data_IF_407688462037
#
_entry.id   IF_407688462037
#
_cell.length_a   1.000
_cell.length_b   1.000
_cell.length_c   1.000
_cell.angle_alpha   90.00
_cell.angle_beta   90.00
_cell.angle_gamma   90.00
#
_symmetry.space_group_name_H-M   'P 1'
#
loop_
_entity.id
_entity.type
_entity.pdbx_description
1 polymer ?
#
# COMPACT_ATOMS: atom_id res chain seq x y z
N UNK A 1 27.64 0.46 -6.27
CA UNK A 1 27.39 -0.72 -7.79
C UNK A 1 26.07 0.03 -8.33
N UNK A 2 25.37 -0.44 -9.54
CA UNK A 2 24.36 0.15 -10.38
C UNK A 2 23.39 0.21 -9.61
N UNK A 3 22.34 0.85 -9.57
CA UNK A 3 21.03 0.76 -9.11
C UNK A 3 20.40 -0.24 -10.22
N UNK A 4 19.20 -1.03 -9.86
CA UNK A 4 18.98 -1.59 -10.48
C UNK A 4 17.29 -2.03 -10.16
N UNK A 5 15.71 -1.64 -10.90
CA UNK A 5 14.41 -1.67 -10.54
C UNK A 5 14.55 -3.30 -11.10
N UNK A 6 13.54 -4.01 -9.96
CA UNK A 6 13.28 -5.45 -9.67
C UNK A 6 11.29 -5.28 -9.76
N UNK A 7 10.96 -6.23 -10.23
CA UNK A 7 9.13 -6.44 -10.03
C UNK A 7 9.15 -7.48 -9.49
N UNK A 8 7.60 -7.44 -8.75
CA UNK A 8 6.64 -8.65 -8.68
C UNK A 8 5.40 -8.46 -8.76
N UNK A 9 4.93 -9.44 -9.71
CA UNK A 9 3.72 -9.74 -9.98
C UNK A 9 2.98 -10.96 -9.16
N UNK A 10 1.99 -9.79 -7.60
CA UNK A 10 1.42 -11.08 -7.24
C UNK A 10 0.14 -11.26 -8.14
N UNK A 11 -0.24 -12.57 -7.97
CA UNK A 11 -1.27 -13.60 -8.69
C UNK A 11 -2.20 -13.14 -8.38
N UNK A 12 -3.35 -13.50 -9.64
CA UNK A 12 -4.90 -13.36 -9.07
C UNK A 12 -5.61 -14.12 -7.98
N UNK A 13 -4.98 -15.41 -7.86
CA UNK A 13 -4.97 -16.49 -7.14
C UNK A 13 -4.55 -16.12 -5.21
N UNK A 14 -3.01 -15.35 -5.27
CA UNK A 14 -2.37 -15.15 -4.28
C UNK A 14 -3.48 -13.49 -3.94
N UNK A 15 -4.06 -12.48 -4.70
CA UNK A 15 -4.54 -11.55 -4.09
C UNK A 15 -6.34 -12.11 -3.65
N UNK A 16 -6.93 -13.08 -4.06
CA UNK A 16 -8.02 -14.05 -3.75
C UNK A 16 -8.18 -14.32 -2.60
N UNK A 17 -6.74 -15.01 -2.16
CA UNK A 17 -6.56 -15.90 -0.92
C UNK A 17 -6.19 -15.08 0.04
N UNK A 18 -5.86 -13.50 -0.23
CA UNK A 18 -5.41 -12.60 0.63
C UNK A 18 -3.63 -12.41 1.16
N UNK A 19 -3.14 -13.09 0.18
CA UNK A 19 -1.85 -13.34 0.53
C UNK A 19 -0.99 -12.23 0.13
N UNK A 20 -1.37 -11.46 -0.11
CA UNK A 20 -0.43 -9.92 -0.20
C UNK A 20 0.29 -9.58 0.83
N UNK A 21 -0.27 -9.36 1.95
CA UNK A 21 -0.15 -9.25 3.39
C UNK A 21 1.77 -9.31 3.46
N UNK A 22 1.15 -11.39 3.68
CA UNK A 22 2.56 -11.94 4.07
C UNK A 22 3.79 -12.13 2.71
N UNK A 23 3.45 -11.67 1.74
CA UNK A 23 3.98 -11.24 0.91
C UNK A 23 5.21 -10.21 1.07
N UNK A 24 4.21 -9.20 0.93
CA UNK A 24 4.72 -8.16 0.78
C UNK A 24 5.74 -7.64 2.04
N UNK A 25 5.17 -8.59 3.24
CA UNK A 25 6.19 -8.43 4.63
C UNK A 25 7.86 -8.78 4.70
N UNK A 26 7.44 -10.24 3.54
CA UNK A 26 8.79 -10.95 3.05
C UNK A 26 9.47 -10.16 2.38
N UNK A 27 8.65 -9.24 1.37
CA UNK A 27 9.78 -8.40 0.27
C UNK A 27 10.54 -7.26 0.92
N UNK A 28 9.93 -6.31 1.67
CA UNK A 28 10.48 -5.56 2.23
C UNK A 28 11.20 -5.91 3.78
N UNK A 29 11.35 -6.80 4.23
CA UNK A 29 11.78 -7.16 5.80
C UNK A 29 13.06 -8.16 5.04
N UNK A 30 13.44 -8.79 4.18
CA UNK A 30 14.31 -9.31 3.66
C UNK A 30 15.28 -9.10 2.60
N UNK A 31 14.67 -8.25 1.41
CA UNK A 31 15.31 -6.95 0.76
C UNK A 31 16.16 -6.11 1.45
N UNK A 32 15.69 -5.38 1.96
CA UNK A 32 16.12 -3.70 2.46
C UNK A 32 15.83 -2.64 1.22
N UNK A 33 15.04 -3.31 0.39
CA UNK A 33 14.95 -2.41 -0.85
C UNK A 33 13.97 -1.35 -0.71
N UNK A 34 14.30 -0.11 -1.55
CA UNK A 34 13.19 0.82 -1.64
C UNK A 34 11.78 0.39 -2.43
N UNK A 35 10.31 0.55 -2.02
CA UNK A 35 9.34 0.24 -3.11
C UNK A 35 9.42 1.91 -3.56
N UNK A 36 9.68 1.48 -4.85
CA UNK A 36 9.34 2.77 -5.28
C UNK A 36 7.79 2.96 -6.30
N UNK A 37 7.55 1.99 -6.73
CA UNK A 37 5.69 2.07 -6.95
C UNK A 37 5.65 0.34 -6.63
N UNK A 38 3.73 1.21 -6.75
CA UNK A 38 3.23 -0.04 -6.88
C UNK A 38 1.76 0.37 -7.86
N UNK A 39 0.97 -0.74 -8.74
CA UNK A 39 0.08 -0.43 -9.39
C UNK A 39 -0.49 -1.44 -9.66
N UNK A 40 -2.78 -1.77 -9.11
CA UNK A 40 -3.28 -2.62 -9.22
C UNK A 40 -3.18 -2.70 -11.37
N UNK A 41 -3.51 -3.78 -11.53
CA UNK A 41 -3.64 -4.56 -13.69
C UNK A 41 -4.71 -5.36 -13.14
N UNK A 42 -5.57 -5.04 -14.33
CA UNK A 42 -6.59 -6.30 -14.80
C UNK A 42 -5.99 -6.15 -16.27
N UNK A 43 -5.16 -7.23 -16.52
CA UNK A 43 -4.37 -7.11 -18.04
C UNK A 43 -5.09 -7.51 -18.93
N UNK A 44 -5.32 -6.91 -20.29
CA UNK A 44 -6.21 -7.10 -21.65
C UNK A 44 -5.39 -8.38 -21.95
N UNK A 45 -5.85 -8.96 -23.01
CA UNK A 45 -5.54 -10.27 -23.71
C UNK A 45 -4.22 -9.63 -24.18
N UNK A 46 -3.89 -8.70 -25.06
CA UNK A 46 -2.77 -8.08 -25.48
C UNK A 46 -1.78 -8.24 -24.83
N UNK A 47 -1.46 -7.42 -23.52
CA UNK A 47 -0.39 -7.79 -22.49
C UNK A 47 -0.20 -9.25 -22.47
N UNK A 48 -1.27 -9.90 -21.95
CA UNK A 48 -1.03 -11.40 -21.39
C UNK A 48 -0.11 -12.10 -22.76
N UNK A 49 -0.25 -11.90 -23.97
CA UNK A 49 -0.11 -12.53 -25.28
C UNK A 49 1.42 -12.27 -25.21
N UNK A 50 1.72 -10.90 -25.05
CA UNK A 50 3.11 -10.25 -25.20
C UNK A 50 3.84 -10.73 -24.30
N UNK A 51 3.61 -10.41 -22.54
CA UNK A 51 4.38 -11.20 -21.47
C UNK A 51 4.31 -12.33 -21.44
N UNK A 52 3.38 -13.45 -21.86
CA UNK A 52 3.20 -14.93 -22.00
C UNK A 52 4.84 -15.26 -23.16
N UNK A 53 5.17 -14.73 -24.11
CA UNK A 53 5.84 -14.56 -25.03
C UNK A 53 7.30 -14.86 -24.50
N UNK A 54 7.79 -14.64 -23.50
CA UNK A 54 8.78 -13.93 -22.74
C UNK A 54 9.26 -14.35 -21.37
N UNK A 55 8.04 -15.69 -21.17
CA UNK A 55 7.96 -15.95 -19.61
C UNK A 55 9.88 -17.43 -20.10
N UNK A 56 9.38 -18.09 -21.25
CA UNK A 56 10.51 -19.02 -21.51
C UNK A 56 11.76 -18.31 -22.20
N UNK A 57 13.10 -18.00 -21.18
CA UNK A 57 14.11 -17.71 -21.03
C UNK A 57 14.92 -18.91 -21.21
N UNK A 58 16.31 -18.69 -21.97
CA UNK A 58 17.54 -19.60 -22.09
C UNK A 58 18.17 -19.00 -20.80
N UNK A 59 18.10 -17.81 -20.06
CA UNK A 59 19.13 -16.71 -18.99
C UNK A 59 17.94 -17.05 -18.19
N UNK A 60 17.22 -17.78 -17.79
CA UNK A 60 16.35 -17.96 -16.51
C UNK A 60 17.02 -19.14 -15.98
N UNK A 61 17.74 -19.69 -14.68
CA UNK A 61 18.11 -20.77 -14.22
C UNK A 61 16.82 -21.95 -13.80
N UNK A 62 15.82 -21.37 -13.35
CA UNK A 62 14.52 -22.26 -13.27
C UNK A 62 14.18 -23.06 -14.67
N UNK A 63 14.25 -24.33 -14.39
CA UNK A 63 13.86 -25.86 -14.61
C UNK A 63 13.11 -25.20 -16.12
N UNK A 64 13.25 -25.72 -17.26
CA UNK A 64 12.03 -25.56 -18.45
C UNK A 64 10.75 -25.73 -18.34
N UNK A 65 11.18 -26.71 -18.00
CA UNK A 65 9.27 -27.67 -17.38
C UNK A 65 8.54 -26.28 -16.48
N UNK A 66 9.12 -25.85 -15.76
CA UNK A 66 8.47 -24.95 -14.87
C UNK A 66 8.22 -23.50 -15.91
N UNK A 67 9.11 -22.95 -15.79
CA UNK A 67 8.65 -21.68 -17.27
C UNK A 67 8.19 -22.09 -18.35
N UNK A 68 7.76 -23.26 -18.76
CA UNK A 68 6.58 -23.56 -19.01
C UNK A 68 4.97 -23.08 -18.54
N UNK A 69 5.10 -23.89 -17.52
CA UNK A 69 4.36 -23.98 -16.40
C UNK A 69 3.38 -22.55 -16.08
N UNK A 70 4.42 -21.83 -16.10
CA UNK A 70 4.37 -20.38 -15.63
C UNK A 70 3.92 -19.77 -16.84
N UNK A 71 4.15 -19.67 -18.06
CA UNK A 71 3.53 -19.52 -19.52
C UNK A 71 2.35 -20.12 -19.35
N UNK A 72 1.21 -21.21 -19.01
CA UNK A 72 0.61 -21.55 -19.13
C UNK A 72 -0.43 -21.23 -18.16
N UNK A 73 0.19 -20.71 -16.45
CA UNK A 73 -0.56 -20.13 -16.10
C UNK A 73 -0.73 -18.86 -15.95
N UNK A 74 -0.15 -18.27 -16.91
CA UNK A 74 -0.07 -16.47 -17.23
C UNK A 74 -1.22 -16.33 -18.07
N UNK A 75 -1.19 -16.98 -19.41
CA UNK A 75 -2.22 -17.40 -20.49
C UNK A 75 -3.61 -17.37 -19.90
N UNK A 76 -3.56 -18.82 -18.66
CA UNK A 76 -4.97 -19.09 -18.57
C UNK A 76 -5.30 -18.24 -17.08
N UNK A 77 -4.69 -17.66 -16.11
CA UNK A 77 -5.37 -17.05 -15.01
C UNK A 77 -4.72 -15.50 -14.98
N UNK A 78 -4.22 -14.80 -16.40
CA UNK A 78 -3.84 -13.46 -16.04
C UNK A 78 -4.83 -13.09 -17.32
N UNK A 79 -5.30 -13.90 -18.39
CA UNK A 79 -6.54 -13.07 -19.36
C UNK A 79 -7.45 -13.08 -18.58
N UNK A 80 -8.43 -12.52 -19.59
CA UNK A 80 -9.93 -12.13 -18.98
C UNK A 80 -11.11 -13.50 -19.20
N UNK A 81 -11.24 -13.78 -18.07
CA UNK A 81 -11.96 -15.00 -17.57
C UNK A 81 -12.32 -15.17 -19.39
N UNK A 82 -12.91 -16.44 -19.77
CA UNK A 82 -13.24 -16.95 -20.76
C UNK A 82 -15.02 -16.98 -21.08
N UNK A 83 -15.91 -17.12 -19.81
CA UNK A 83 -17.04 -17.33 -19.72
C UNK A 83 -17.56 -15.65 -19.25
N UNK A 84 -16.91 -15.10 -17.73
CA UNK A 84 -17.74 -14.02 -17.78
C UNK A 84 -17.13 -12.54 -18.87
N UNK A 85 -16.16 -12.85 -19.14
CA UNK A 85 -15.21 -11.91 -19.66
C UNK A 85 -14.41 -10.76 -18.82
N UNK A 86 -14.70 -11.04 -17.45
CA UNK A 86 -14.40 -10.14 -16.80
C UNK A 86 -12.61 -10.26 -16.44
N UNK A 87 -11.83 -9.15 -16.36
CA UNK A 87 -10.21 -8.91 -15.85
C UNK A 87 -10.36 -9.40 -15.16
N UNK A 88 -8.93 -10.43 -14.99
CA UNK A 88 -8.50 -10.73 -13.47
C UNK A 88 -7.10 -9.84 -12.93
N UNK A 89 -7.52 -9.49 -11.94
CA UNK A 89 -6.59 -8.19 -11.09
C UNK A 89 -5.20 -9.11 -10.39
N UNK A 90 -4.66 -8.01 -10.82
CA UNK A 90 -2.86 -8.50 -10.53
C UNK A 90 -2.20 -6.97 -9.79
N UNK A 91 -1.41 -7.58 -8.78
CA UNK A 91 -0.84 -6.51 -8.34
C UNK A 91 0.81 -6.41 -8.31
N UNK A 92 1.23 -4.99 -9.23
CA UNK A 92 2.32 -5.22 -9.66
C UNK A 92 3.16 -4.04 -8.83
N UNK A 93 4.71 -4.31 -8.40
CA UNK A 93 5.24 -3.82 -7.24
C UNK A 93 6.64 -3.86 -7.54
N UNK A 94 7.08 -2.38 -7.37
CA UNK A 94 8.91 -1.96 -8.07
C UNK A 94 9.62 -1.77 -6.70
N UNK A 95 10.50 -2.30 -6.62
CA UNK A 95 11.75 -2.01 -6.33
C UNK A 95 13.09 -1.72 -6.74
N UNK A 96 13.21 -1.00 -5.66
CA UNK A 96 14.77 -0.03 -6.60
C UNK A 96 15.85 -0.51 -5.45
N UNK A 97 17.48 -0.33 -5.61
CA UNK A 97 18.43 -0.63 -4.85
C UNK A 97 19.60 -1.18 -6.22
N UNK A 98 20.57 -1.59 -4.79
CA UNK A 98 21.57 -2.29 -5.46
C UNK A 98 21.18 -3.45 -5.60
N UNK A 99 21.58 -4.48 -6.44
CA UNK A 99 21.35 -5.89 -6.62
C UNK A 99 19.70 -6.41 -6.28
N UNK A 100 19.00 -5.22 -7.50
CA UNK A 100 17.47 -5.41 -6.26
C UNK A 100 16.55 -6.21 -7.43
N UNK A 101 16.78 -6.89 -8.06
CA UNK A 101 16.86 -7.80 -9.16
C UNK A 101 17.09 -9.60 -8.15
N UNK A 102 18.48 -9.87 -8.06
CA UNK A 102 18.87 -10.56 -7.59
C UNK A 102 18.18 -10.63 -6.09
N UNK A 103 18.23 -9.64 -5.06
CA UNK A 103 17.79 -9.89 -3.84
C UNK A 103 16.32 -10.24 -4.00
N UNK A 104 15.19 -9.77 -4.86
CA UNK A 104 13.94 -9.98 -5.14
C UNK A 104 13.60 -11.73 -4.99
N UNK A 105 14.72 -11.91 -6.23
CA UNK A 105 14.65 -12.96 -6.68
C UNK A 105 15.32 -14.02 -5.70
N UNK A 106 15.93 -14.01 -4.69
CA UNK A 106 16.11 -14.93 -3.52
C UNK A 106 15.02 -15.11 -2.35
N UNK A 107 14.36 -13.94 -2.31
CA UNK A 107 13.01 -14.12 -1.15
C UNK A 107 11.85 -14.23 -2.13
N UNK A 108 11.51 -14.55 -3.28
CA UNK A 108 10.61 -15.27 -4.57
C UNK A 108 11.07 -16.73 -4.06
N UNK A 109 12.23 -16.97 -4.95
CA UNK A 109 12.49 -18.39 -4.54
C UNK A 109 12.13 -19.06 -6.06
N UNK A 110 12.20 -20.26 -6.03
CA UNK A 110 12.32 -20.83 -7.10
C UNK A 110 11.17 -22.05 -6.81
N UNK A 111 10.33 -22.68 -7.51
CA UNK A 111 9.68 -23.39 -7.92
C UNK A 111 10.27 -24.82 -8.27
N UNK A 112 10.26 -25.77 -6.87
CA UNK A 112 10.68 -27.01 -6.93
C UNK A 112 9.36 -27.77 -6.19
N UNK A 113 9.23 -29.52 -6.87
CA UNK A 113 8.21 -30.57 -5.96
C UNK A 113 8.73 -30.64 -4.98
N UNK A 114 9.97 -30.78 -4.84
CA UNK A 114 10.70 -31.43 -3.46
C UNK A 114 10.93 -30.51 -2.50
N UNK A 115 11.20 -29.23 -2.65
CA UNK A 115 11.56 -28.26 -1.57
C UNK A 115 10.35 -27.81 -1.11
N UNK A 116 10.23 -28.13 0.22
CA UNK A 116 8.82 -27.41 1.65
C UNK A 116 9.21 -26.53 2.99
N UNK A 117 10.99 -26.17 2.38
CA UNK A 117 11.00 -25.41 3.64
C UNK A 117 10.72 -23.72 3.50
N UNK A 118 9.65 -23.41 4.11
CA UNK A 118 9.14 -21.88 4.38
C UNK A 118 9.53 -20.73 4.00
N UNK A 119 10.73 -20.99 3.57
CA UNK A 119 11.92 -20.06 3.67
C UNK A 119 11.64 -19.05 2.43
N UNK A 120 10.97 -19.20 1.65
CA UNK A 120 10.78 -18.69 -0.19
C UNK A 120 9.50 -18.21 -0.06
N UNK A 121 8.70 -17.12 -0.55
CA UNK A 121 7.35 -16.95 -1.48
C UNK A 121 6.59 -18.10 -1.71
N UNK A 122 7.22 -18.51 -2.79
CA UNK A 122 7.12 -19.49 -3.52
C UNK A 122 6.84 -20.71 -2.49
N UNK A 123 8.01 -21.15 -1.74
CA UNK A 123 7.95 -22.75 -0.39
C UNK A 123 6.44 -22.29 0.55
N UNK A 124 6.21 -20.88 0.85
CA UNK A 124 4.93 -20.20 1.30
C UNK A 124 3.62 -20.68 0.98
N UNK A 125 3.98 -19.75 -0.49
CA UNK A 125 2.48 -19.78 -1.19
C UNK A 125 2.46 -20.21 -2.40
N UNK A 126 3.59 -20.33 -3.17
CA UNK A 126 3.30 -21.60 -3.94
C UNK A 126 2.80 -23.15 -3.78
N UNK A 127 2.53 -23.47 -4.43
CA UNK A 127 2.34 -24.83 -4.64
C UNK A 127 2.51 -25.75 -5.91
N UNK A 128 2.88 -27.13 -6.13
CA UNK A 128 3.27 -27.60 -7.39
C UNK A 128 2.48 -28.88 -7.07
N UNK A 129 1.25 -29.62 -6.90
CA UNK A 129 0.60 -30.69 -6.89
C UNK A 129 0.30 -32.25 -7.91
N UNK A 130 1.66 -32.87 -8.35
CA UNK A 130 1.22 -33.79 -9.01
C UNK A 130 0.30 -35.03 -8.47
N UNK A 131 0.44 -35.70 -9.68
CA UNK A 131 -0.33 -37.34 -9.29
C UNK A 131 0.73 -37.97 -9.30
N UNK A 132 -0.13 -39.43 -9.40
CA UNK A 132 0.78 -40.76 -9.24
C UNK A 132 2.28 -40.96 -10.52
N UNK A 133 1.43 -40.12 -11.44
CA UNK A 133 2.32 -40.29 -12.50
C UNK A 133 3.17 -39.53 -12.90
N UNK A 134 3.20 -38.26 -11.87
CA UNK A 134 3.91 -37.30 -12.06
C UNK A 134 3.76 -36.06 -12.96
N UNK A 135 2.56 -36.13 -13.12
CA UNK A 135 1.50 -34.84 -14.10
C UNK A 135 1.20 -34.24 -13.38
N UNK A 136 1.14 -32.48 -13.18
CA UNK A 136 0.49 -31.82 -13.04
C UNK A 136 -0.55 -31.64 -12.88
N UNK A 137 -1.32 -31.53 -11.54
CA UNK A 137 -2.78 -31.80 -11.38
C UNK A 137 -2.92 -30.23 -11.06
N UNK A 138 -2.39 -29.64 -10.26
CA UNK A 138 -2.29 -28.14 -9.74
C UNK A 138 -0.93 -27.35 -10.00
N UNK A 139 -0.57 -26.20 -10.08
CA UNK A 139 -0.12 -25.13 -10.40
C UNK A 139 -0.35 -23.81 -9.94
N UNK A 140 0.18 -23.11 -8.44
CA UNK A 140 0.33 -21.86 -8.33
C UNK A 140 2.04 -21.30 -8.20
N UNK A 141 2.00 -20.31 -8.94
CA UNK A 141 3.51 -19.92 -8.47
C UNK A 141 3.09 -18.94 -7.10
N UNK A 142 2.35 -17.99 -6.97
CA UNK A 142 2.00 -17.29 -5.99
C UNK A 142 2.45 -15.94 -6.43
N UNK A 143 3.55 -15.72 -6.93
CA UNK A 143 4.25 -14.27 -7.20
C UNK A 143 5.27 -14.68 -8.71
N UNK A 144 5.30 -13.64 -9.86
CA UNK A 144 6.02 -13.87 -11.13
C UNK A 144 7.09 -12.70 -10.48
N UNK A 145 8.31 -12.84 -10.94
CA UNK A 145 9.64 -11.45 -11.11
C UNK A 145 10.87 -12.40 -11.77
N UNK A 146 11.48 -11.75 -12.31
CA UNK A 146 12.34 -11.27 -13.44
C UNK A 146 13.49 -12.30 -13.21
N UNK A 147 14.08 -13.29 -13.71
CA UNK A 147 15.74 -14.03 -13.92
C UNK A 147 16.73 -13.15 -13.52
N UNK A 148 16.83 -11.85 -14.45
CA UNK A 148 17.99 -11.16 -13.92
C UNK A 148 17.78 -10.03 -14.55
N UNK A 149 18.38 -8.61 -14.60
CA UNK A 149 18.30 -8.01 -14.83
C UNK A 149 18.11 -7.36 -16.28
N UNK A 150 18.74 -7.60 -17.60
CA UNK A 150 18.32 -7.42 -18.75
C UNK A 150 16.85 -7.99 -18.82
N UNK A 151 16.10 -9.21 -17.81
CA UNK A 151 14.91 -9.55 -18.14
C UNK A 151 13.66 -8.68 -17.37
N UNK A 152 14.46 -8.24 -15.88
CA UNK A 152 13.45 -6.95 -15.06
C UNK A 152 13.14 -5.77 -16.41
N UNK A 153 14.17 -5.32 -16.38
CA UNK A 153 14.48 -4.00 -17.69
C UNK A 153 12.98 -4.01 -18.77
N UNK A 154 13.22 -5.16 -19.21
CA UNK A 154 11.95 -5.06 -20.64
C UNK A 154 11.01 -5.26 -20.25
N UNK A 155 10.49 -6.35 -19.52
CA UNK A 155 9.36 -6.63 -18.77
C UNK A 155 9.14 -5.57 -18.15
N UNK A 156 9.48 -4.73 -17.38
CA UNK A 156 9.20 -3.51 -16.77
C UNK A 156 8.29 -2.34 -18.02
N UNK A 157 9.60 -2.52 -19.25
CA UNK A 157 8.85 -1.59 -20.00
C UNK A 157 7.47 -2.12 -20.82
N UNK A 158 7.78 -3.08 -21.10
CA UNK A 158 6.59 -3.81 -21.63
C UNK A 158 5.06 -3.47 -20.51
N UNK A 159 5.15 -3.90 -19.42
CA UNK A 159 4.55 -3.35 -18.37
C UNK A 159 3.82 -2.13 -18.14
N UNK A 160 4.98 -1.05 -18.17
CA UNK A 160 4.42 0.25 -18.31
C UNK A 160 3.81 0.94 -19.39
N UNK A 161 3.71 0.30 -20.95
CA UNK A 161 3.20 0.65 -22.13
C UNK A 161 1.96 0.45 -21.93
N UNK A 162 1.35 -0.63 -20.73
CA UNK A 162 -0.23 -1.16 -20.64
C UNK A 162 -0.81 -0.52 -19.53
N UNK A 163 0.60 0.38 -18.49
CA UNK A 163 0.10 0.58 -17.60
C UNK A 163 -1.09 1.99 -17.18
N UNK A 164 -1.66 2.77 -18.17
CA UNK A 164 -2.34 3.25 -18.47
C UNK A 164 -3.64 2.82 -18.77
N UNK A 165 -4.05 1.79 -19.72
CA UNK A 165 -4.71 1.34 -20.13
C UNK A 165 -5.02 -0.27 -19.51
N UNK A 166 -4.50 -0.60 -18.78
CA UNK A 166 -4.87 -2.00 -18.13
C UNK A 166 -4.32 -1.84 -16.54
N UNK A 167 -4.04 -0.67 -16.01
CA UNK A 167 -3.53 -0.27 -14.37
C UNK A 167 -4.20 0.48 -14.07
N UNK A 168 -4.46 0.94 -12.53
CA UNK A 168 -4.57 1.43 -11.53
C UNK A 168 -5.67 1.56 -10.83
N UNK A 169 -6.89 1.97 -10.55
CA UNK A 169 -8.07 1.50 -10.20
C UNK A 169 -9.13 0.74 -11.19
N UNK A 170 -8.74 -0.55 -10.51
CA UNK A 170 -9.60 -1.43 -11.31
C UNK A 170 -10.94 -1.41 -11.51
N UNK A 171 -11.87 -1.20 -12.17
CA UNK A 171 -13.41 -1.91 -12.06
C UNK A 171 -13.54 -2.79 -13.05
N UNK A 172 -14.78 -3.39 -12.24
CA UNK A 172 -15.69 -4.13 -12.66
C UNK A 172 -14.79 -5.91 -12.90
N UNK A 173 -13.88 -5.87 -12.01
CA UNK A 173 -13.06 -6.82 -12.32
C UNK A 173 -13.87 -8.12 -10.77
N UNK A 174 -14.65 -7.82 -10.06
CA UNK A 174 -15.31 -8.74 -9.41
C UNK A 174 -16.54 -9.09 -9.26
N UNK A 175 -17.56 -10.19 -9.18
CA UNK A 175 -19.01 -10.46 -9.07
C UNK A 175 -19.91 -9.81 -7.72
N UNK A 176 -20.83 -9.10 -7.90
CA UNK A 176 -21.45 -9.14 -6.57
C UNK A 176 -22.96 -9.87 -6.89
N UNK A 177 -23.55 -10.25 -5.78
CA UNK A 177 -24.63 -10.60 -6.01
C UNK A 177 -25.82 -9.52 -6.23
N UNK A 178 -26.83 -9.42 -7.29
CA UNK A 178 -27.45 -8.67 -7.52
C UNK A 178 -27.88 -7.54 -6.26
N UNK A 179 -28.22 -7.46 -5.75
CA UNK A 179 -28.68 -7.06 -3.77
C UNK A 179 -27.21 -6.08 -3.66
N UNK A 180 -26.32 -6.59 -3.45
CA UNK A 180 -25.41 -5.49 -3.38
C UNK A 180 -24.74 -4.76 -4.11
N UNK A 181 -24.36 -3.23 -3.51
CA UNK A 181 -23.49 -2.72 -4.29
C UNK A 181 -22.50 -1.94 -3.19
N UNK A 182 -21.20 -2.55 -4.48
CA UNK A 182 -20.36 -2.42 -3.33
C UNK A 182 -19.69 -0.86 -3.15
N UNK A 183 -18.88 -0.56 -2.20
CA UNK A 183 -18.63 0.74 -1.98
C UNK A 183 -16.80 0.96 -2.06
N UNK A 184 -16.12 1.98 -2.45
CA UNK A 184 -15.13 1.80 -2.21
C UNK A 184 -14.52 2.63 -1.24
N UNK A 185 -13.45 2.27 -0.43
CA UNK A 185 -12.65 3.27 0.84
C UNK A 185 -11.12 3.19 0.61
N UNK A 186 -10.58 4.35 0.75
CA UNK A 186 -9.27 4.85 0.74
C UNK A 186 -9.04 4.03 2.33
N UNK A 187 -7.37 3.58 1.86
CA UNK A 187 -6.60 3.56 3.33
C UNK A 187 -5.41 3.60 3.06
N UNK A 188 -4.97 4.31 3.88
CA UNK A 188 -3.32 5.12 3.89
C UNK A 188 -3.32 4.63 4.83
N UNK A 189 -1.64 3.71 4.78
CA UNK A 189 -0.74 3.06 5.24
C UNK A 189 0.68 4.00 5.97
N UNK A 190 0.69 4.60 7.11
CA UNK A 190 1.23 5.64 7.11
C UNK A 190 2.99 5.58 6.91
N UNK A 191 3.97 6.82 7.20
CA UNK A 191 5.15 6.68 6.85
C UNK A 191 5.93 5.77 8.21
N UNK A 192 5.34 5.95 9.34
CA UNK A 192 5.79 5.03 10.28
C UNK A 192 6.20 3.56 10.04
N UNK A 193 5.39 2.95 9.17
CA UNK A 193 5.53 1.97 8.67
C UNK A 193 6.62 1.48 7.68
N UNK A 194 7.40 2.59 7.16
CA UNK A 194 8.82 2.51 6.26
C UNK A 194 9.90 3.37 6.52
N UNK A 195 9.96 3.84 7.69
CA UNK A 195 11.01 4.29 8.61
C UNK A 195 12.34 3.32 8.35
N UNK A 196 12.19 2.31 8.44
CA UNK A 196 13.24 1.01 8.38
C UNK A 196 12.47 -0.27 7.86
N UNK A 197 13.41 -1.14 7.10
CA UNK A 197 13.33 -2.59 6.29
C UNK A 197 11.90 -3.05 7.49
N UNK A 198 11.11 -3.48 7.38
CA UNK A 198 10.21 -4.07 8.27
C UNK A 198 8.83 -4.59 7.62
N UNK A 199 8.47 -5.84 8.03
CA UNK A 199 7.15 -6.44 7.48
C UNK A 199 6.06 -5.92 8.20
N UNK A 200 6.08 -4.62 8.56
CA UNK A 200 4.85 -3.59 9.48
C UNK A 200 3.50 -3.75 8.26
N UNK A 201 3.77 -2.52 7.34
CA UNK A 201 3.19 -2.85 6.22
C UNK A 201 2.29 -4.02 5.61
N UNK A 202 2.93 -4.95 5.40
CA UNK A 202 2.32 -6.75 5.19
C UNK A 202 1.45 -6.95 5.99
N UNK A 203 2.32 -6.74 7.25
CA UNK A 203 1.14 -7.27 8.49
C UNK A 203 -0.45 -6.11 8.73
N UNK A 204 0.04 -5.03 8.58
CA UNK A 204 -0.98 -4.32 8.17
C UNK A 204 -2.42 -4.27 6.95
N UNK A 205 -1.66 -4.74 6.07
CA UNK A 205 -2.45 -5.32 4.86
C UNK A 205 -3.36 -6.52 5.24
N UNK A 206 -2.75 -7.39 6.21
CA UNK A 206 -2.95 -9.19 6.27
C UNK A 206 -4.48 -8.71 7.78
N UNK A 207 -4.42 -7.83 8.18
CA UNK A 207 -4.64 -7.12 9.57
C UNK A 207 -6.55 -7.29 8.67
N UNK A 208 -6.20 -5.93 7.12
CA UNK A 208 -7.08 -5.91 6.66
C UNK A 208 -8.05 -6.76 5.80
N UNK A 209 -6.89 -8.08 5.37
CA UNK A 209 -7.87 -9.17 4.77
C UNK A 209 -8.99 -9.66 5.23
N UNK A 210 -8.96 -9.59 6.87
CA UNK A 210 -10.23 -10.16 7.75
C UNK A 210 -11.09 -10.06 7.36
N UNK A 211 -11.30 -8.61 6.47
CA UNK A 211 -12.97 -7.92 6.41
C UNK A 211 -13.51 -8.29 5.19
N UNK A 212 -12.77 -9.28 4.21
CA UNK A 212 -13.22 -10.16 3.09
C UNK A 212 -13.09 -9.12 2.13
N UNK A 213 -12.64 -7.98 2.10
CA UNK A 213 -12.98 -6.89 0.67
C UNK A 213 -11.74 -7.03 0.17
N UNK A 214 -11.77 -6.52 -1.45
CA UNK A 214 -10.71 -6.65 -2.10
C UNK A 214 -10.17 -5.22 -2.89
N UNK A 215 -8.38 -5.39 -2.66
CA UNK A 215 -7.85 -4.46 -3.17
C UNK A 215 -7.78 -4.12 -4.73
N UNK A 216 -8.53 -3.11 -5.18
CA UNK A 216 -8.68 -2.55 -6.25
C UNK A 216 -7.67 -1.08 -6.70
N UNK A 217 -7.15 -0.74 -6.42
CA UNK A 217 -5.87 0.41 -5.90
C UNK A 217 -4.72 -0.01 -5.33
N UNK A 218 -3.67 0.39 -5.44
CA UNK A 218 -2.47 0.55 -4.54
C UNK A 218 -1.71 1.17 -5.48
N UNK A 219 -1.19 2.58 -4.95
CA UNK A 219 -0.16 3.26 -5.25
C UNK A 219 1.18 3.56 -3.93
N UNK A 220 2.37 4.08 -4.40
CA UNK A 220 3.33 3.86 -3.28
C UNK A 220 3.41 5.59 -3.51
N UNK A 221 2.98 6.51 -2.47
CA UNK A 221 3.13 7.95 -2.37
C UNK A 221 4.05 8.67 -1.39
N UNK A 222 4.29 10.26 -1.86
CA UNK A 222 4.70 10.53 -1.21
C UNK A 222 3.87 12.12 -0.88
N UNK A 223 3.31 12.36 -0.11
CA UNK A 223 2.03 13.35 -0.30
C UNK A 223 3.05 14.44 -0.26
N UNK A 224 2.91 15.44 -1.41
CA UNK A 224 3.27 17.25 -0.82
C UNK A 224 2.85 17.87 0.34
N UNK A 225 3.62 18.60 0.51
CA UNK A 225 2.56 19.76 1.86
C UNK A 225 1.32 20.26 1.48
N UNK A 226 1.24 20.43 0.35
CA UNK A 226 -0.21 21.07 -0.24
C UNK A 226 -1.17 19.96 -0.37
N UNK A 227 -0.65 18.66 -0.58
CA UNK A 227 -2.04 17.29 -0.74
C UNK A 227 -2.26 17.26 0.91
N UNK A 228 -0.91 17.23 1.72
CA UNK A 228 -1.96 16.78 3.19
C UNK A 228 -2.64 17.60 4.02
N UNK A 229 -2.05 19.47 3.42
CA UNK A 229 -3.06 20.50 4.15
C UNK A 229 -4.13 20.12 3.30
N UNK A 230 -4.70 19.68 1.99
CA UNK A 230 -6.24 19.19 1.46
C UNK A 230 -6.58 18.12 2.47
N UNK A 231 -5.76 17.11 2.29
CA UNK A 231 -6.32 15.78 2.84
C UNK A 231 -6.63 16.39 4.48
N UNK A 232 -5.96 16.85 5.55
CA UNK A 232 -5.95 16.70 6.53
C UNK A 232 -6.80 18.25 6.76
N UNK A 233 -6.78 18.63 5.89
CA UNK A 233 -7.57 20.22 6.23
C UNK A 233 -8.96 20.18 7.15
N UNK A 234 -10.10 18.90 6.83
CA UNK A 234 -11.55 18.93 7.31
C UNK A 234 -11.15 18.92 8.95
N UNK A 235 -9.82 18.13 9.80
CA UNK A 235 -9.58 17.89 10.98
C UNK A 235 -8.99 19.79 11.63
N UNK A 236 -9.03 20.25 10.72
CA UNK A 236 -8.09 21.69 11.77
C UNK A 236 -8.70 22.42 12.73
N UNK A 237 -10.20 22.41 12.27
CA UNK A 237 -11.27 23.30 12.92
C UNK A 237 -11.32 22.36 14.16
N UNK A 238 -11.29 21.28 13.78
CA UNK A 238 -11.87 19.72 14.83
C UNK A 238 -10.31 20.08 16.06
N UNK A 239 -9.28 20.12 15.71
CA UNK A 239 -8.01 20.20 16.52
C UNK A 239 -8.10 21.49 17.45
N UNK A 240 -8.71 22.61 17.12
CA UNK A 240 -8.64 24.18 17.83
C UNK A 240 -9.69 24.08 18.74
N UNK A 241 -10.70 23.09 18.85
CA UNK A 241 -11.82 23.18 20.05
C UNK A 241 -11.32 21.74 20.68
N UNK A 242 -11.13 20.64 20.50
CA UNK A 242 -11.14 19.21 20.89
C UNK A 242 -10.99 19.73 22.01
N UNK A 243 -9.28 19.92 22.46
CA UNK A 243 -8.59 19.78 23.35
C UNK A 243 -8.27 20.59 24.65
N UNK A 244 -9.70 21.62 24.62
CA UNK A 244 -9.74 23.41 25.29
C UNK A 244 -9.36 22.85 27.09
N UNK A 245 -9.97 21.84 27.48
CA UNK A 245 -9.61 21.59 28.64
C UNK A 245 -8.48 21.09 28.96
N UNK A 246 -7.84 20.04 28.51
CA UNK A 246 -6.95 19.66 28.79
C UNK A 246 -5.45 20.34 28.40
N UNK A 247 -5.63 21.35 27.18
CA UNK A 247 -4.80 22.67 27.45
C UNK A 247 -5.26 23.50 28.49
N UNK A 248 -5.66 23.85 29.05
CA UNK A 248 -6.48 24.46 30.55
C UNK A 248 -5.72 24.10 31.38
N UNK A 249 -6.00 22.29 31.44
CA UNK A 249 -5.50 21.89 33.00
C UNK A 249 -3.82 21.78 32.72
N UNK A 250 -3.19 21.82 31.32
CA UNK A 250 -1.68 21.71 31.34
C UNK A 250 -0.95 23.07 31.40
N UNK A 251 -1.72 24.47 30.66
CA UNK A 251 -1.32 25.59 30.80
C UNK A 251 -1.44 25.83 32.58
N UNK A 252 -2.31 25.71 33.01
CA UNK A 252 -2.39 25.93 34.85
C UNK A 252 -1.53 25.14 35.19
N UNK A 253 -1.61 24.07 35.20
CA UNK A 253 -0.20 22.99 35.73
C UNK A 253 1.12 23.52 36.00
N UNK A 254 1.62 24.52 34.60
CA UNK A 254 3.31 25.48 34.36
C UNK A 254 2.97 26.32 35.11
N UNK A 255 1.76 27.40 35.08
CA UNK A 255 1.74 28.31 35.27
C UNK A 255 1.59 29.10 36.66
N UNK A 256 0.96 27.35 37.47
CA UNK A 256 0.46 27.62 38.90
C UNK A 256 2.66 27.05 39.10
N UNK A 257 2.98 26.24 38.59
CA UNK A 257 3.84 25.80 39.15
C UNK A 257 5.48 27.06 39.48
N UNK A 258 5.56 27.59 38.30
CA UNK A 258 6.70 28.54 37.95
C UNK A 258 6.18 29.72 38.52
N UNK A 259 4.82 30.05 38.56
CA UNK A 259 4.36 31.31 39.13
C UNK A 259 4.14 31.67 40.70
N UNK A 260 3.89 30.43 41.22
CA UNK A 260 3.35 29.96 42.48
C UNK A 260 2.20 30.62 43.45
N UNK A 261 1.36 30.96 42.46
CA UNK A 261 -0.09 31.03 42.33
C UNK A 261 -1.26 29.97 42.18
N UNK A 262 -2.35 29.97 42.61
CA UNK A 262 -3.27 29.25 42.31
C UNK A 262 -4.21 29.90 41.45
N UNK A 263 -4.72 29.49 40.20
CA UNK A 263 -5.53 29.52 39.24
C UNK A 263 -6.99 29.54 39.29
N UNK A 264 -7.77 30.22 39.48
CA UNK A 264 -9.12 29.96 39.23
C UNK A 264 -9.80 28.92 38.50
N UNK A 265 -10.80 28.74 38.58
CA UNK A 265 -11.20 27.81 37.25
C UNK A 265 -12.02 28.85 36.07
N UNK A 266 -12.11 29.64 36.16
CA UNK A 266 -12.75 31.11 35.29
C UNK A 266 -11.32 31.28 34.22
N UNK A 267 -10.14 31.86 34.85
CA UNK A 267 -9.47 32.04 34.06
C UNK A 267 -8.15 30.55 33.64
N UNK A 268 -8.60 29.57 34.51
CA UNK A 268 -8.15 28.14 33.55
C UNK A 268 -9.57 28.21 32.26
N UNK A 269 -10.33 28.50 32.49
CA UNK A 269 -10.80 28.08 31.09
C UNK A 269 -10.82 29.25 30.02
N UNK A 270 -10.35 30.47 30.65
CA UNK A 270 -9.88 31.51 29.75
C UNK A 270 -8.63 31.10 28.84
N UNK A 271 -7.81 30.54 29.69
CA UNK A 271 -6.26 30.04 29.15
C UNK A 271 -6.58 29.10 28.08
N UNK A 272 -7.68 27.74 28.45
CA UNK A 272 -8.11 26.65 27.30
C UNK A 272 -8.81 27.68 26.16
N UNK A 273 -9.44 28.59 26.12
CA UNK A 273 -10.68 29.25 24.85
C UNK A 273 -9.11 30.23 24.22
N UNK A 274 -7.88 30.70 24.78
CA UNK A 274 -7.09 31.44 24.05
C UNK A 274 -5.49 30.15 23.40
N UNK A 275 -5.48 29.65 23.94
CA UNK A 275 -4.32 28.53 24.00
C UNK A 275 -4.67 27.67 22.61
N UNK A 276 -6.20 27.25 23.42
CA UNK A 276 -6.28 25.41 22.03
C UNK A 276 -6.40 25.73 21.03
N UNK A 277 -6.59 27.07 20.39
CA UNK A 277 -6.66 27.37 18.65
C UNK A 277 -5.09 27.12 18.52
N UNK A 278 -4.22 27.72 19.31
CA UNK A 278 -2.84 28.13 18.97
C UNK A 278 -2.08 26.03 18.87
N UNK A 279 -2.49 25.70 20.17
CA UNK A 279 -2.50 24.69 20.46
C UNK A 279 -3.26 23.54 18.93
N UNK A 280 -4.39 23.60 18.13
CA UNK A 280 -4.82 22.98 17.27
C UNK A 280 -3.70 22.94 15.77
N UNK A 281 -3.50 24.21 15.32
CA UNK A 281 -2.57 24.83 14.39
C UNK A 281 -1.34 23.97 14.34
N UNK A 282 -1.06 24.26 15.93
CA UNK A 282 0.28 23.25 15.90
C UNK A 282 0.47 21.57 15.64
N UNK A 283 -0.82 21.21 16.10
CA UNK A 283 -0.99 19.68 16.28
C UNK A 283 -1.25 19.60 14.37
N UNK A 284 -1.40 20.46 13.41
CA UNK A 284 -2.02 20.60 12.32
C UNK A 284 -0.40 20.52 11.61
N UNK A 285 0.08 21.39 12.11
CA UNK A 285 1.70 21.34 11.33
C UNK A 285 2.08 19.70 11.50
N UNK A 286 2.31 19.66 12.68
CA UNK A 286 2.74 17.94 13.20
C UNK A 286 2.17 17.25 12.64
N UNK A 287 1.13 17.05 12.10
CA UNK A 287 0.57 16.11 11.51
C UNK A 287 0.28 15.88 9.72
N UNK A 288 0.67 17.30 9.21
CA UNK A 288 1.27 17.25 7.66
C UNK A 288 2.86 17.09 7.56
N UNK A 289 3.67 17.60 8.55
CA UNK A 289 4.58 17.37 9.19
C UNK A 289 4.87 15.70 8.72
N UNK A 290 4.39 15.19 9.55
CA UNK A 290 4.42 13.89 9.74
C UNK A 290 4.22 13.14 8.04
N UNK A 291 3.43 13.38 7.50
CA UNK A 291 2.64 12.99 6.19
C UNK A 291 3.24 13.19 4.99
N UNK A 292 4.13 14.38 5.39
CA UNK A 292 4.46 15.16 4.33
C UNK A 292 6.21 15.22 3.89
N UNK A 293 6.41 15.13 5.28
CA UNK A 293 8.17 15.41 5.46
C UNK A 293 8.49 17.13 5.94
N UNK A 294 7.67 17.90 5.54
CA UNK A 294 7.50 19.11 5.85
C UNK A 294 6.72 20.05 6.52
N UNK A 295 6.06 20.66 7.39
CA UNK A 295 4.94 21.41 7.74
C UNK A 295 5.12 22.48 6.87
N UNK A 296 3.69 22.81 7.13
CA UNK A 296 3.10 24.10 6.29
C UNK A 296 4.14 25.29 6.33
N UNK A 297 4.39 25.53 7.67
CA UNK A 297 5.58 27.02 7.79
C UNK A 297 6.91 26.82 7.47
N UNK A 298 7.52 25.77 7.23
CA UNK A 298 8.61 25.50 6.75
C UNK A 298 8.63 25.18 5.28
N UNK A 299 7.44 25.69 4.23
CA UNK A 299 7.26 25.69 3.14
C UNK A 299 6.94 26.85 2.22
N UNK A 300 7.75 27.26 0.96
CA UNK A 300 7.45 28.60 0.15
C UNK A 300 6.79 28.00 -0.95
N UNK A 301 6.09 28.69 -1.76
CA UNK A 301 5.63 28.66 -3.05
C UNK A 301 6.16 27.55 -3.90
N UNK A 302 7.31 27.22 -4.01
CA UNK A 302 8.45 26.32 -4.53
C UNK A 302 8.09 24.77 -4.18
N UNK A 303 8.45 24.78 -2.47
CA UNK A 303 8.47 23.35 -1.86
C UNK A 303 7.02 23.05 -1.76
N UNK A 304 5.97 23.97 -1.60
CA UNK A 304 4.84 23.51 -1.42
C UNK A 304 4.06 22.19 -1.88
N UNK A 305 4.33 22.23 -3.50
CA UNK A 305 3.65 21.01 -3.80
C UNK A 305 4.80 20.25 -4.48
N UNK A 306 5.90 20.08 -4.21
CA UNK A 306 6.88 19.30 -4.25
C UNK A 306 6.26 18.05 -4.11
N UNK A 307 6.46 16.63 -4.29
CA UNK A 307 6.43 15.73 -3.74
C UNK A 307 7.51 15.65 -2.24
N UNK A 308 6.77 15.07 -0.98
CA UNK A 308 7.11 14.75 0.46
C UNK A 308 8.67 13.81 0.49
N UNK A 309 9.06 13.87 1.78
CA UNK A 309 9.92 12.79 1.88
C UNK A 309 9.78 11.70 2.85
N UNK A 310 8.37 11.41 2.87
CA UNK A 310 7.78 10.26 3.33
C UNK A 310 7.32 9.84 2.64
N UNK A 311 7.72 8.52 2.75
CA UNK A 311 6.49 7.58 2.00
C UNK A 311 5.76 7.04 2.92
N UNK A 312 4.21 6.77 2.35
CA UNK A 312 2.78 6.45 2.22
C UNK A 312 2.57 5.32 1.26
N UNK A 313 1.89 4.05 1.71
CA UNK A 313 1.23 3.33 0.93
C UNK A 313 -0.56 3.72 0.82
N UNK A 314 -0.91 4.21 -0.55
CA UNK A 314 -2.72 4.32 -0.83
C UNK A 314 -2.82 3.02 -1.26
N UNK A 315 -4.18 2.38 -0.92
CA UNK A 315 -4.88 1.42 -1.39
C UNK A 315 -6.29 1.83 -1.17
N UNK A 316 -6.70 1.34 -2.36
CA UNK A 316 -8.93 1.12 -2.60
C UNK A 316 -9.05 -0.20 -1.75
N UNK A 317 -10.11 -0.36 -0.77
CA UNK A 317 -10.82 -1.20 -1.16
C UNK A 317 -11.94 -1.54 -1.64
N UNK A 318 -12.80 -2.49 -1.99
CA UNK A 318 -13.45 -2.62 -2.81
C UNK A 318 -14.64 -3.52 -2.08
N UNK A 319 -15.99 -3.64 -1.64
CA UNK A 319 -16.53 -4.49 -1.96
C UNK A 319 -18.12 -4.03 -0.12
N UNK A 320 -19.16 -4.58 -0.28
CA UNK A 320 -19.86 -4.18 0.79
C UNK A 320 -19.80 -3.90 1.86
N UNK A 321 -20.21 -2.54 2.10
CA UNK A 321 -19.89 -2.08 3.33
C UNK A 321 -17.98 -1.75 3.97
N UNK A 322 -17.69 -1.32 2.64
CA UNK A 322 -16.08 -1.36 2.56
C UNK A 322 -15.95 -0.33 3.76
N UNK A 323 -16.31 0.54 3.80
CA UNK A 323 -16.22 1.55 4.75
C UNK A 323 -16.29 1.34 5.92
N UNK A 324 -17.29 0.55 6.59
CA UNK A 324 -17.45 0.13 8.21
C UNK A 324 -16.72 -0.70 8.28
N UNK A 325 -16.31 -1.62 7.56
CA UNK A 325 -15.77 -2.83 7.80
C UNK A 325 -14.25 -2.54 7.87
N UNK A 326 -13.23 -2.14 7.20
CA UNK A 326 -12.16 -1.03 7.13
C UNK A 326 -12.06 -0.44 8.87
N UNK A 327 -13.41 0.10 9.08
CA UNK A 327 -12.49 1.22 10.42
C UNK A 327 -12.77 0.24 11.18
N UNK A 328 -13.99 -0.85 11.49
CA UNK A 328 -14.52 -1.70 12.65
C UNK A 328 -12.82 -2.90 12.71
N UNK A 329 -12.22 -3.15 12.10
CA UNK A 329 -10.67 -3.67 11.47
C UNK A 329 -9.86 -2.49 12.58
N UNK A 330 -9.87 -1.47 11.64
CA UNK A 330 -8.88 -0.04 12.50
C UNK A 330 -9.03 0.40 13.61
N UNK A 331 -10.05 0.17 14.22
CA UNK A 331 -10.31 0.48 15.64
C UNK A 331 -10.18 2.18 15.80
N UNK A 332 -10.41 2.60 16.96
CA UNK A 332 -10.30 4.24 17.26
C UNK A 332 -9.39 4.82 17.04
N UNK A 333 -9.41 6.31 17.14
CA UNK A 333 -8.09 6.94 16.80
C UNK A 333 -7.07 6.36 17.66
N UNK A 334 -7.41 6.73 19.33
CA UNK A 334 -5.83 6.57 20.23
C UNK A 334 -6.46 5.07 20.47
N UNK A 335 -4.90 4.84 20.26
CA UNK A 335 -4.22 3.25 20.11
C UNK A 335 -4.67 2.83 21.49
N UNK A 336 -4.62 3.59 22.62
CA UNK A 336 -4.77 3.21 24.01
C UNK A 336 -6.56 2.30 24.82
N UNK A 337 -7.16 3.15 23.67
CA UNK A 337 -8.63 2.73 23.57
C UNK A 337 -8.85 2.01 22.63
N UNK A 338 -8.41 1.20 21.60
CA UNK A 338 -8.67 0.51 20.61
C UNK A 338 -8.62 -0.92 21.52
N UNK A 339 -9.22 -2.36 21.05
CA UNK A 339 -9.70 -3.27 21.12
C UNK A 339 -8.68 -3.62 20.99
N UNK A 340 -8.18 -5.12 21.84
CA UNK A 340 -6.96 -6.26 20.98
C UNK A 340 -7.50 -6.80 19.90
N UNK A 341 -6.39 -6.57 18.82
CA UNK A 341 -6.65 -7.23 17.46
C UNK A 341 -6.87 -6.36 16.77
N UNK A 342 -7.50 -4.80 16.76
CA UNK A 342 -7.07 -3.88 15.86
C UNK A 342 -6.25 -3.36 15.26
N UNK A 343 -5.84 -2.99 13.90
CA UNK A 343 -4.58 -1.95 14.03
C UNK A 343 -4.25 -1.43 14.64
N UNK A 344 -4.58 -0.04 14.84
CA UNK A 344 -4.11 0.93 16.05
C UNK A 344 -3.54 -0.05 17.48
N UNK A 345 -4.45 -0.73 18.10
CA UNK A 345 -4.16 -1.58 18.90
C UNK A 345 -2.74 -1.86 18.70
N UNK A 346 -2.38 -2.64 17.41
CA UNK A 346 -1.24 -3.83 17.74
C UNK A 346 0.10 -2.92 16.84
N UNK A 347 -0.39 -1.86 16.22
CA UNK A 347 0.51 -1.05 15.47
C UNK A 347 0.52 0.71 15.78
N UNK A 348 -0.05 0.54 16.13
CA UNK A 348 0.04 2.39 16.65
C UNK A 348 0.51 2.62 17.94
N UNK A 349 1.04 3.98 18.32
CA UNK A 349 1.88 3.89 19.35
C UNK A 349 1.40 5.60 20.00
N UNK A 350 0.73 6.04 19.25
CA UNK A 350 0.11 7.98 19.51
C UNK A 350 -1.02 8.15 18.47
N UNK A 351 -2.11 9.16 19.11
CA UNK A 351 -3.19 9.43 18.12
C UNK A 351 -2.60 9.89 16.86
N UNK A 352 -1.26 10.69 16.62
CA UNK A 352 -0.76 11.07 15.51
C UNK A 352 -0.17 9.85 14.84
N UNK A 353 1.07 8.95 15.72
CA UNK A 353 1.35 7.91 15.09
C UNK A 353 0.45 6.75 15.11
N UNK A 354 -0.44 6.43 14.46
CA UNK A 354 -1.78 5.34 14.37
C UNK A 354 -1.36 4.25 13.37
N UNK A 355 -0.80 4.22 12.82
CA UNK A 355 -0.01 3.06 11.54
C UNK A 355 -0.81 3.37 10.36
N UNK A 356 -2.36 3.36 10.67
CA UNK A 356 -3.05 3.86 9.17
C UNK A 356 -4.14 4.86 8.89
N UNK A 357 -4.57 5.60 8.34
CA UNK A 357 -5.76 6.31 8.48
C UNK A 357 -6.91 5.24 7.10
N UNK A 358 -8.37 6.16 7.74
CA UNK A 358 -9.04 5.01 6.61
C UNK A 358 -10.20 6.31 6.60
N UNK A 359 -11.00 6.41 5.24
CA UNK A 359 -12.03 6.79 5.19
C UNK A 359 -12.98 6.94 6.68
N UNK A 360 -13.59 7.51 6.29
CA UNK A 360 -15.40 7.92 7.58
C UNK A 360 -16.75 7.97 6.87
N UNK A 361 -17.06 8.53 4.98
CA UNK A 361 -17.73 8.11 4.97
C UNK A 361 -18.06 7.85 3.17
N UNK A 362 -18.84 7.71 2.69
CA UNK A 362 -18.11 7.54 0.84
C UNK A 362 -18.02 8.84 0.24
N UNK A 363 -18.47 9.96 0.68
CA UNK A 363 -18.21 11.76 0.18
C UNK A 363 -16.50 11.91 0.73
N UNK A 364 -16.40 11.07 1.66
CA UNK A 364 -14.71 11.41 2.09
C UNK A 364 -14.05 10.85 1.62
N UNK A 365 -14.08 9.31 1.00
CA UNK A 365 -13.25 8.16 0.22
C UNK A 365 -13.33 9.06 -1.26
N UNK A 366 -13.89 9.57 -1.68
CA UNK A 366 -14.48 9.97 -2.87
C UNK A 366 -13.21 11.16 -3.36
N UNK A 367 -13.36 12.33 -2.13
CA UNK A 367 -12.56 13.48 -1.53
C UNK A 367 -11.18 12.70 -1.91
N UNK A 368 -10.74 12.04 -0.52
CA UNK A 368 -9.80 11.47 -0.29
C UNK A 368 -8.64 10.93 -1.33
N UNK A 369 -9.71 9.91 -2.31
CA UNK A 369 -8.68 9.24 -3.53
C UNK A 369 -8.58 10.19 -4.64
N UNK A 370 -9.52 11.05 -4.60
CA UNK A 370 -9.11 12.34 -5.77
C UNK A 370 -7.82 13.36 -5.06
N UNK A 371 -7.50 13.74 -3.84
CA UNK A 371 -6.18 14.35 -3.53
C UNK A 371 -5.04 13.35 -4.13
N UNK A 372 -5.23 12.38 -3.36
CA UNK A 372 -4.01 11.01 -4.01
C UNK A 372 -3.88 11.00 -5.05
N UNK A 373 -5.01 11.50 -6.00
CA UNK A 373 -4.90 11.40 -7.22
C UNK A 373 -4.43 9.66 -7.72
N UNK A 374 -5.29 8.45 -6.67
CA UNK A 374 -5.14 7.19 -6.96
C UNK A 374 -5.66 6.62 -8.11
N UNK A 375 -5.03 5.74 -9.22
CA UNK A 375 -5.50 5.57 -10.21
C UNK A 375 -5.42 6.18 -11.12
N UNK A 376 -5.20 7.67 -11.50
CA UNK A 376 -5.29 9.01 -12.30
C UNK A 376 -3.87 8.98 -12.25
N UNK A 377 -3.16 8.93 -11.56
CA UNK A 377 -1.54 9.15 -11.50
C UNK A 377 -0.38 8.34 -11.49
N UNK A 378 -0.01 7.86 -12.48
CA UNK A 378 0.62 6.77 -13.38
C UNK A 378 2.29 6.79 -12.79
N UNK A 379 2.37 6.97 -11.36
CA UNK A 379 3.52 6.86 -10.81
C UNK A 379 4.38 5.84 -11.13
N UNK A 380 3.83 4.37 -12.01
CA UNK A 380 4.61 3.51 -11.94
C UNK A 380 5.18 3.70 -13.28
N UNK A 381 4.31 4.42 -14.26
CA UNK A 381 5.12 4.58 -15.99
C UNK A 381 6.10 5.30 -15.74
N UNK A 382 6.30 6.53 -14.30
CA UNK A 382 6.97 7.30 -14.39
C UNK A 382 8.19 6.59 -13.58
N UNK A 383 8.01 5.91 -12.76
CA UNK A 383 9.41 5.51 -12.27
C UNK A 383 9.94 4.75 -13.52
N UNK A 384 9.42 3.74 -13.98
CA UNK A 384 10.01 2.91 -15.26
C UNK A 384 11.08 4.27 -16.26
N UNK A 385 10.26 5.08 -16.83
CA UNK A 385 10.92 5.92 -17.63
C UNK A 385 11.64 7.25 -16.92
N UNK A 386 12.22 7.33 -16.15
CA UNK A 386 12.65 8.17 -14.82
C UNK A 386 13.88 6.90 -15.37
N UNK A 387 13.90 5.86 -15.49
CA UNK A 387 15.00 5.18 -14.89
C UNK A 387 15.56 4.11 -16.15
N UNK A 388 15.14 3.67 -16.83
CA UNK A 388 15.26 3.36 -18.25
C UNK A 388 15.08 3.56 -19.83
N UNK A 389 14.21 5.74 -19.24
CA UNK A 389 14.08 6.76 -20.40
C UNK A 389 12.65 5.90 -20.51
N UNK A 390 12.59 7.13 -21.94
CA UNK A 390 11.02 7.40 -22.65
C UNK A 390 11.00 5.65 -23.41
N UNK A 391 9.58 5.25 -23.02
CA UNK A 391 9.21 4.18 -23.80
C UNK A 391 8.99 3.54 -25.24
#
# INVERSE_FOLDING_TARGET
MSQELAYVIITPYSLHKSRTGGILARLISRTSLEMVAARMFAPGPELVQEYSKVIISANDPQDRRIQELIRDYILQNLSPDPKTKKRRRVMMLIFQGEDAVRKVRSVVGNISPDRRGGETIRDTYGDIVLDEHGQVRYFEPAVLAAPNVEEAEWKLKLWARYSGTDGGLVEDTISYPSNERPEHTLVLIKPDNFRFPTGRPGNVIDFFSRTGLYIVAIKVHRMSTAEAMEFYGPIREILRTRFNDAVAAKAKAVIEKELGFKIPPKEEKALGDLLCPLSGDQQFENIVKFMSGRAPSECDAATINQPGTETCIALVYEGHEAIRKIRDVLGPTDPSKAPPGSIRREFGSTIMVNAAHASDSPENAKREMGIVRIGKENTFRKVVEEFYGRL
#
